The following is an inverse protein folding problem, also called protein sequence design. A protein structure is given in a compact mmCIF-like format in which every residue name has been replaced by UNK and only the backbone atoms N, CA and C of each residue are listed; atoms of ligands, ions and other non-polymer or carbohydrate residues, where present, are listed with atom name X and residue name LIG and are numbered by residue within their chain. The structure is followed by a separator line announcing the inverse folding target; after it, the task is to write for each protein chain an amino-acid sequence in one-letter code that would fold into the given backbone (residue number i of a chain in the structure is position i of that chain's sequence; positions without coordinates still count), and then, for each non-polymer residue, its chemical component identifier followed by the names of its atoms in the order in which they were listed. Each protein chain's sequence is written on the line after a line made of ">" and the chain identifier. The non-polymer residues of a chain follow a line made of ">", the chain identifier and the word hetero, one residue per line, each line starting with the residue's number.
data_IF_753960558229
#
_entry.id   IF_753960558229
#
_cell.length_a   1.000
_cell.length_b   1.000
_cell.length_c   1.000
_cell.angle_alpha   90.00
_cell.angle_beta   90.00
_cell.angle_gamma   90.00
#
_symmetry.space_group_name_H-M   'P 1'
#
loop_
_entity.id
_entity.type
_entity.pdbx_description
1 polymer ?
#
# COMPACT_ATOMS: atom_id res chain seq x y z
N UNK A 1 15.27 -13.77 17.22
CA UNK A 1 13.72 -13.73 17.19
C UNK A 1 13.66 -12.30 17.09
N UNK A 2 12.59 -11.93 15.88
CA UNK A 2 12.12 -10.22 15.79
C UNK A 2 10.91 -9.84 16.46
N UNK A 3 11.12 -9.27 17.76
CA UNK A 3 9.54 -9.09 18.37
C UNK A 3 8.55 -9.14 17.39
N UNK A 4 7.29 -9.80 17.91
CA UNK A 4 5.91 -9.81 16.91
C UNK A 4 5.49 -8.03 16.93
N UNK A 5 5.24 -7.68 15.66
CA UNK A 5 5.19 -6.50 15.27
C UNK A 5 3.92 -5.99 15.71
N UNK A 6 3.72 -4.96 16.85
CA UNK A 6 2.88 -4.75 17.29
C UNK A 6 2.38 -3.27 16.84
N UNK A 7 1.65 -3.17 16.00
CA UNK A 7 0.76 -2.61 14.77
C UNK A 7 1.10 -1.37 15.44
N UNK A 8 1.78 0.16 15.38
CA UNK A 8 2.17 1.24 16.01
C UNK A 8 1.07 2.27 15.31
N UNK A 9 0.54 3.05 15.99
CA UNK A 9 -0.75 4.14 15.81
C UNK A 9 0.07 4.99 14.70
N UNK A 10 1.06 5.12 14.70
CA UNK A 10 2.12 6.25 13.72
C UNK A 10 1.48 5.20 12.68
N UNK A 11 1.62 4.05 12.64
CA UNK A 11 1.98 3.64 11.02
C UNK A 11 0.12 3.29 10.30
N UNK A 12 -0.76 3.28 10.84
CA UNK A 12 -2.07 3.46 11.04
C UNK A 12 -2.20 4.95 10.26
N UNK A 13 -1.57 5.80 11.75
CA UNK A 13 -1.79 7.56 10.73
C UNK A 13 -0.72 7.28 9.48
N UNK A 14 0.06 6.90 9.11
CA UNK A 14 1.27 7.44 7.87
C UNK A 14 -0.01 6.43 6.63
N UNK A 15 -0.64 5.45 7.10
CA UNK A 15 -1.29 4.59 5.87
C UNK A 15 -2.58 5.66 5.39
N UNK A 16 -3.30 6.09 6.38
CA UNK A 16 -4.50 7.19 6.19
C UNK A 16 -3.76 8.68 5.91
N UNK A 17 -2.48 9.04 6.24
CA UNK A 17 -2.01 9.93 5.32
C UNK A 17 -1.82 9.81 3.79
N UNK A 18 -1.24 8.66 4.12
CA UNK A 18 -1.09 8.13 1.90
C UNK A 18 -2.10 7.89 1.00
N UNK A 19 -3.24 7.48 1.97
CA UNK A 19 -4.89 7.61 1.20
C UNK A 19 -5.24 8.77 0.28
N UNK A 20 -4.98 9.73 2.04
CA UNK A 20 -5.33 11.27 1.71
C UNK A 20 -4.96 12.06 0.50
N UNK A 21 -3.24 11.66 0.66
CA UNK A 21 -2.47 12.31 -0.24
C UNK A 21 -2.29 11.80 -1.74
N UNK A 22 -3.08 10.52 -1.85
CA UNK A 22 -2.75 9.67 -3.09
C UNK A 22 -4.25 9.25 -3.24
N UNK A 23 -5.47 10.10 -3.01
CA UNK A 23 -6.91 9.83 -3.30
C UNK A 23 -6.87 8.61 -4.52
N UNK A 24 -8.12 7.44 -4.20
CA UNK A 24 -8.47 6.42 -4.99
C UNK A 24 -8.50 6.68 -6.41
N UNK A 25 -8.58 7.97 -6.61
CA UNK A 25 -9.24 7.85 -8.40
C UNK A 25 -7.76 8.41 -9.07
N UNK A 26 -6.79 9.57 -8.36
CA UNK A 26 -5.88 9.35 -8.85
C UNK A 26 -4.32 8.31 -9.32
N UNK A 27 -5.11 7.21 -8.20
CA UNK A 27 -4.96 5.57 -8.10
C UNK A 27 -4.72 5.20 -9.47
N UNK A 28 -6.65 4.98 -9.97
CA UNK A 28 -6.63 4.59 -10.57
C UNK A 28 -6.39 5.61 -12.24
N UNK A 29 -6.29 6.55 -12.26
CA UNK A 29 -6.11 7.34 -13.23
C UNK A 29 -4.33 6.79 -14.02
N UNK A 30 -3.48 6.60 -12.80
CA UNK A 30 -2.09 6.59 -13.30
C UNK A 30 -1.91 5.01 -13.63
N UNK A 31 -3.00 4.15 -13.25
CA UNK A 31 -3.13 3.02 -13.47
C UNK A 31 -3.51 2.66 -14.99
N UNK A 32 -4.58 3.33 -15.35
CA UNK A 32 -5.29 3.26 -16.25
C UNK A 32 -4.05 3.57 -17.60
N UNK A 33 -3.41 5.32 -17.27
CA UNK A 33 -2.75 5.58 -18.21
C UNK A 33 -0.89 4.69 -18.22
N UNK A 34 -0.81 4.18 -17.36
CA UNK A 34 0.38 3.04 -17.71
C UNK A 34 -0.06 1.89 -18.21
N UNK A 35 -1.58 1.19 -18.81
CA UNK A 35 -1.98 0.31 -19.03
C UNK A 35 -1.88 -0.92 -18.20
N UNK A 36 -2.05 -0.60 -16.97
CA UNK A 36 -1.84 -1.32 -15.28
C UNK A 36 -3.20 -1.93 -15.09
N UNK A 37 -4.03 -1.51 -15.24
CA UNK A 37 -5.80 -2.46 -14.92
C UNK A 37 -5.85 -3.46 -15.01
N UNK A 38 -6.33 -3.72 -14.25
CA UNK A 38 -6.73 -5.45 -13.71
C UNK A 38 -7.33 -6.11 -15.27
N UNK A 39 -6.90 -7.25 -15.86
CA UNK A 39 -7.57 -7.71 -16.73
C UNK A 39 -8.26 -8.85 -15.96
N UNK A 40 -7.93 -9.62 -14.88
CA UNK A 40 -8.46 -10.74 -14.37
C UNK A 40 -8.93 -9.97 -12.92
N UNK A 41 -9.53 -10.94 -12.50
CA UNK A 41 -9.92 -10.11 -10.56
C UNK A 41 -8.97 -11.46 -10.20
N UNK A 42 -8.04 -10.63 -9.69
CA UNK A 42 -7.04 -11.54 -8.69
C UNK A 42 -6.82 -10.81 -7.08
N UNK A 43 -6.35 -11.49 -6.41
CA UNK A 43 -6.46 -11.35 -5.03
C UNK A 43 -5.46 -10.00 -4.90
N UNK A 44 -4.74 -9.96 -5.32
CA UNK A 44 -4.45 -8.61 -5.43
C UNK A 44 -4.86 -7.19 -6.40
N UNK A 45 -5.95 -6.23 -6.34
CA UNK A 45 -5.95 -5.27 -7.28
C UNK A 45 -4.98 -4.76 -7.17
N UNK A 46 -4.89 -3.94 -8.85
CA UNK A 46 -3.70 -3.39 -8.95
C UNK A 46 -3.71 -1.61 -8.13
N UNK A 47 -4.80 -1.55 -7.65
CA UNK A 47 -5.04 -0.13 -6.76
C UNK A 47 -3.91 -0.15 -5.19
N UNK A 48 -4.67 -1.53 -4.93
CA UNK A 48 -4.14 -2.31 -3.90
C UNK A 48 -2.16 -2.48 -3.86
N UNK A 49 -2.07 -2.54 -4.95
CA UNK A 49 -0.59 -3.09 -5.16
C UNK A 49 0.28 -1.73 -5.25
N UNK A 50 -0.64 -0.57 -5.67
CA UNK A 50 0.25 0.62 -5.39
C UNK A 50 0.43 1.12 -4.34
N UNK A 51 -0.54 1.12 -3.36
CA UNK A 51 -0.84 1.59 -2.32
C UNK A 51 0.52 0.24 -1.55
N UNK A 52 0.33 -0.66 -1.18
CA UNK A 52 1.50 -1.75 -0.98
C UNK A 52 2.84 -1.11 -1.28
N UNK A 53 3.03 -0.57 -2.73
CA UNK A 53 4.51 -0.40 -2.63
C UNK A 53 4.81 0.82 -2.21
N UNK A 54 4.28 1.42 -2.11
CA UNK A 54 3.85 3.20 -1.51
C UNK A 54 4.55 3.21 0.17
N UNK A 55 3.23 2.38 0.42
CA UNK A 55 3.92 1.58 2.05
C UNK A 55 5.12 0.89 2.56
N UNK A 56 5.50 0.07 1.58
CA UNK A 56 6.73 -0.27 1.73
C UNK A 56 7.75 0.82 1.48
N UNK A 57 7.52 1.99 0.67
CA UNK A 57 8.80 2.76 0.57
C UNK A 57 8.89 3.77 1.77
N UNK A 58 7.59 3.84 2.74
CA UNK A 58 7.07 4.67 3.88
C UNK A 58 8.30 4.10 4.81
N UNK A 59 7.47 2.50 5.05
CA UNK A 59 8.43 1.54 6.37
C UNK A 59 9.56 0.49 5.38
N UNK A 60 10.65 1.26 4.71
CA UNK A 60 11.52 0.70 4.08
C UNK A 60 12.37 -0.11 5.19
N UNK A 61 12.14 -0.20 6.85
CA UNK A 61 13.01 -0.72 7.25
C UNK A 61 12.44 -1.79 8.16
N UNK A 62 10.80 -2.15 7.09
CA UNK A 62 9.95 -3.11 8.37
C UNK A 62 10.30 -4.36 6.91
N UNK A 63 9.78 -5.68 7.28
CA UNK A 63 9.38 -7.14 6.39
C UNK A 63 8.49 -6.53 5.52
N UNK A 64 8.50 -7.30 4.38
CA UNK A 64 7.11 -7.20 3.80
C UNK A 64 5.72 -7.32 3.98
N UNK A 65 6.30 -8.86 5.07
CA UNK A 65 4.79 -8.94 5.41
C UNK A 65 4.44 -7.93 6.80
N UNK A 66 5.22 -7.40 7.41
CA UNK A 66 4.42 -6.88 8.68
C UNK A 66 4.35 -5.25 7.76
N UNK A 67 4.76 -4.53 6.69
CA UNK A 67 3.74 -3.99 6.11
C UNK A 67 2.48 -4.39 5.30
N UNK A 68 2.88 -5.55 4.90
CA UNK A 68 0.68 -6.07 4.67
C UNK A 68 -0.20 -6.38 6.09
N UNK A 69 0.08 -6.43 6.94
CA UNK A 69 -0.83 -6.27 8.40
C UNK A 69 -1.17 -4.68 8.61
N UNK A 70 -0.35 -4.09 8.64
CA UNK A 70 -0.58 -2.11 8.40
C UNK A 70 -2.00 -2.01 7.47
#
# INVERSE_FOLDING_TARGET
>A
MKPPVEERLSDRIALGVLTRAFPAELVDEVVAEAGRTEQRNRLLPARVTVYFVLAMCLFSGQAYEEVARL
#
